data_IF_672491979123
#
_entry.id   IF_672491979123
#
_cell.length_a   1.000
_cell.length_b   1.000
_cell.length_c   1.000
_cell.angle_alpha   90.00
_cell.angle_beta   90.00
_cell.angle_gamma   90.00
#
_symmetry.space_group_name_H-M   'P 1'
#
loop_
_entity.id
_entity.type
_entity.pdbx_description
1 polymer ?
#
# COMPACT_ATOMS: atom_id res chain seq x y z
N UNK A 1 4.62 -17.49 -10.37
CA UNK A 1 4.65 -15.78 -10.59
C UNK A 1 5.46 -15.47 -9.30
N UNK A 2 6.58 -14.75 -9.67
CA UNK A 2 7.65 -14.90 -8.84
C UNK A 2 7.16 -12.86 -8.79
N UNK A 3 6.75 -12.65 -7.47
CA UNK A 3 6.33 -11.21 -6.63
C UNK A 3 7.79 -10.53 -6.81
N UNK A 4 7.98 -9.25 -7.14
CA UNK A 4 9.12 -7.81 -7.29
C UNK A 4 9.02 -7.76 -5.88
N UNK A 5 10.58 -8.32 -5.97
CA UNK A 5 11.09 -8.02 -4.35
C UNK A 5 11.55 -5.91 -4.13
N UNK A 6 10.45 -5.46 -5.19
CA UNK A 6 10.85 -3.98 -4.32
C UNK A 6 9.71 -3.36 -3.73
N UNK A 7 9.98 -2.83 -2.41
CA UNK A 7 9.34 -2.32 -1.96
C UNK A 7 8.75 -0.69 -1.90
N UNK A 8 8.36 -0.29 -1.04
CA UNK A 8 8.21 1.31 -0.72
C UNK A 8 8.28 1.06 0.55
N UNK A 9 8.97 2.17 1.35
CA UNK A 9 8.53 2.69 2.76
C UNK A 9 7.06 3.19 3.08
N UNK A 10 6.51 2.47 4.09
CA UNK A 10 5.06 2.42 4.48
C UNK A 10 4.55 4.12 5.11
N UNK A 11 5.74 4.67 5.82
CA UNK A 11 5.62 5.75 5.99
C UNK A 11 5.94 6.85 4.90
N UNK A 12 5.70 6.89 3.25
CA UNK A 12 5.41 7.49 2.51
C UNK A 12 4.12 7.78 2.20
N UNK A 13 3.00 8.34 2.18
CA UNK A 13 1.63 8.55 1.72
C UNK A 13 2.43 8.99 0.01
N UNK A 14 1.42 8.35 -0.99
CA UNK A 14 0.93 9.47 -2.37
C UNK A 14 0.31 10.79 -1.87
N UNK A 15 0.34 11.42 -3.43
CA UNK A 15 -0.16 12.71 -3.13
C UNK A 15 -2.06 12.80 -3.29
N UNK A 16 -2.34 11.43 -4.07
CA UNK A 16 -3.25 11.01 -4.15
C UNK A 16 -4.26 10.07 -3.24
N UNK A 17 -3.77 10.11 -1.96
CA UNK A 17 -3.88 9.01 -0.74
C UNK A 17 -5.00 10.16 -0.34
N UNK A 18 -6.54 9.71 -0.34
CA UNK A 18 -7.82 10.76 0.39
C UNK A 18 -7.44 10.71 1.71
N UNK A 19 -6.97 9.92 2.63
CA UNK A 19 -6.86 10.02 4.00
C UNK A 19 -5.80 10.90 4.75
N UNK A 20 -5.19 11.74 3.44
CA UNK A 20 -3.81 12.40 3.45
C UNK A 20 -4.41 13.67 3.52
N UNK A 21 -4.93 14.35 4.54
CA UNK A 21 -5.38 15.86 4.91
C UNK A 21 -4.39 16.51 5.40
N UNK A 22 -3.69 16.00 6.03
CA UNK A 22 -2.75 16.88 7.07
C UNK A 22 -1.35 17.12 6.09
N UNK A 23 -0.96 15.91 4.82
CA UNK A 23 0.56 16.14 4.56
C UNK A 23 1.59 15.74 5.07
N UNK A 24 1.63 15.06 6.45
CA UNK A 24 2.59 14.75 7.34
C UNK A 24 3.28 13.32 6.43
N UNK A 25 3.64 12.89 5.29
CA UNK A 25 4.28 11.98 5.32
C UNK A 25 5.88 12.21 5.65
N UNK A 26 6.61 11.26 6.43
CA UNK A 26 7.86 11.48 6.67
C UNK A 26 9.40 11.65 5.67
N UNK A 27 8.63 11.35 4.28
CA UNK A 27 8.89 11.84 3.15
C UNK A 27 8.62 12.18 1.97
N UNK A 28 9.06 13.63 0.92
CA UNK A 28 8.53 14.11 0.50
C UNK A 28 8.23 13.61 -1.37
N UNK A 29 8.62 12.23 -1.54
CA UNK A 29 9.33 11.89 -1.90
C UNK A 29 8.33 10.15 -2.62
N UNK A 30 8.64 9.04 -2.61
CA UNK A 30 8.79 7.38 -2.52
C UNK A 30 10.21 7.27 -2.36
N UNK A 31 10.56 6.47 -1.10
CA UNK A 31 11.33 5.44 -0.68
C UNK A 31 11.32 4.16 -1.56
N UNK A 32 12.19 4.08 -2.35
CA UNK A 32 12.28 2.24 -2.67
C UNK A 32 13.23 1.51 -2.67
N UNK A 33 12.95 0.55 -2.01
CA UNK A 33 13.80 -0.23 -1.38
C UNK A 33 13.70 -1.81 -1.78
N UNK A 34 15.03 -2.83 -1.14
CA UNK A 34 14.82 -4.21 -1.57
C UNK A 34 14.98 -5.01 -0.34
N UNK A 35 15.22 -3.97 0.63
CA UNK A 35 15.43 -4.23 2.46
C UNK A 35 13.44 -4.11 2.64
N UNK A 36 13.66 -4.81 4.12
CA UNK A 36 12.17 -4.84 4.49
C UNK A 36 11.85 -3.72 5.67
N UNK A 37 13.34 -3.00 5.68
CA UNK A 37 13.11 -1.67 6.18
C UNK A 37 13.73 -0.29 5.13
N UNK A 38 12.95 0.85 5.83
CA UNK A 38 13.45 2.14 4.78
C UNK A 38 14.80 2.24 5.06
N UNK A 39 15.75 2.78 4.45
CA UNK A 39 16.70 3.16 5.03
C UNK A 39 17.07 4.97 5.20
N UNK A 40 15.87 5.29 5.00
CA UNK A 40 16.09 6.30 5.44
C UNK A 40 15.55 7.26 6.42
N UNK A 41 14.05 6.53 7.00
CA UNK A 41 13.84 6.84 8.40
C UNK A 41 13.46 5.35 9.59
N UNK A 42 13.84 4.09 8.73
CA UNK A 42 13.81 2.68 9.54
C UNK A 42 12.53 2.54 9.50
N UNK A 43 11.57 2.85 8.87
CA UNK A 43 9.75 2.49 8.68
C UNK A 43 10.11 1.27 8.14
N UNK A 44 8.71 0.86 8.34
CA UNK A 44 8.56 -1.04 7.17
C UNK A 44 8.62 -0.24 5.89
N UNK A 45 8.97 -1.37 5.35
CA UNK A 45 8.99 -1.18 3.63
C UNK A 45 7.88 -2.20 3.28
N UNK A 46 6.88 -1.78 2.77
CA UNK A 46 5.83 -2.48 1.93
C UNK A 46 6.31 -3.25 0.58
N UNK A 47 5.62 -4.19 -0.20
CA UNK A 47 5.97 -4.77 -1.03
C UNK A 47 4.48 -3.64 -2.10
N UNK A 48 5.42 -3.19 -3.41
CA UNK A 48 4.85 -2.14 -4.28
C UNK A 48 3.84 -2.39 -5.36
N UNK A 49 4.20 -4.03 -5.56
CA UNK A 49 3.49 -4.91 -6.63
C UNK A 49 1.96 -4.77 -6.16
N UNK A 50 0.68 -4.52 -7.09
CA UNK A 50 -0.55 -4.42 -6.77
C UNK A 50 -0.42 -5.96 -6.59
N UNK A 51 -1.91 -6.43 -6.01
CA UNK A 51 -2.21 -8.00 -6.25
C UNK A 51 -2.56 -8.31 -7.50
N UNK A 52 -1.99 -9.97 -7.70
CA UNK A 52 -2.68 -10.35 -8.87
C UNK A 52 -3.71 -10.32 -9.61
N UNK A 53 -3.97 -10.34 -10.43
CA UNK A 53 -4.94 -10.69 -10.95
C UNK A 53 -5.18 -12.17 -10.76
N UNK A 54 -6.69 -12.34 -10.71
CA UNK A 54 -6.74 -14.12 -10.40
C UNK A 54 -8.55 -13.91 -11.36
N UNK A 55 -8.86 -14.10 -12.41
CA UNK A 55 -10.17 -14.10 -13.67
C UNK A 55 -11.19 -14.90 -12.32
N UNK A 56 -10.73 -16.26 -11.13
CA UNK A 56 -11.69 -16.48 -10.62
C UNK A 56 -12.47 -15.98 -9.47
N UNK A 57 -11.51 -14.66 -9.16
CA UNK A 57 -11.70 -13.81 -7.98
C UNK A 57 -12.19 -14.17 -6.56
N UNK A 58 -11.78 -15.07 -5.91
CA UNK A 58 -12.69 -16.07 -5.04
C UNK A 58 -13.18 -15.34 -4.45
N UNK A 59 -12.61 -14.03 -3.39
CA UNK A 59 -13.03 -13.11 -2.41
C UNK A 59 -13.67 -12.10 -3.05
N UNK A 60 -13.90 -11.46 -4.38
CA UNK A 60 -14.16 -10.48 -5.52
C UNK A 60 -15.88 -10.05 -4.79
N UNK A 61 -16.62 -11.13 -4.13
CA UNK A 61 -17.67 -10.31 -3.58
C UNK A 61 -17.38 -9.53 -2.16
N UNK A 62 -17.01 -10.20 -1.49
CA UNK A 62 -16.37 -9.74 0.11
C UNK A 62 -15.91 -8.22 -0.35
N UNK A 63 -14.59 -7.92 -1.48
CA UNK A 63 -13.74 -7.22 -1.64
C UNK A 63 -14.88 -5.54 -2.17
N UNK A 64 -15.73 -6.08 -2.94
CA UNK A 64 -17.01 -5.19 -3.09
C UNK A 64 -17.56 -4.51 -2.00
N UNK A 65 -18.02 -5.14 -1.56
CA UNK A 65 -18.99 -5.33 -0.37
C UNK A 65 -18.10 -3.89 0.74
N UNK A 66 -17.08 -4.80 1.23
CA UNK A 66 -16.23 -3.77 2.22
C UNK A 66 -15.62 -2.45 1.27
N UNK A 67 -15.78 -2.25 -0.11
CA UNK A 67 -15.05 -1.42 -0.79
C UNK A 67 -16.44 0.14 -1.00
N UNK A 68 -17.78 -0.74 -0.76
CA UNK A 68 -18.86 0.24 -0.37
C UNK A 68 -18.55 0.41 0.90
N UNK A 69 -18.94 -0.07 1.94
CA UNK A 69 -19.32 -0.14 3.10
C UNK A 69 -18.13 0.62 3.86
N UNK A 70 -17.45 0.90 3.08
CA UNK A 70 -16.08 2.13 3.67
C UNK A 70 -15.48 0.97 5.62
N UNK A 71 -14.40 2.13 5.62
CA UNK A 71 -13.93 1.43 6.96
C UNK A 71 -14.12 1.43 8.61
N UNK A 72 -15.67 2.30 8.64
CA UNK A 72 -16.44 2.97 9.55
C UNK A 72 -17.35 1.92 9.74
N UNK A 73 -17.46 0.59 8.99
CA UNK A 73 -18.93 0.22 9.11
C UNK A 73 -18.82 -1.62 9.73
N UNK A 74 -17.44 -1.65 10.33
CA UNK A 74 -17.25 -2.99 11.07
C UNK A 74 -17.72 -2.92 12.65
#
# INVERSE_FOLDING_TARGET
MTKSDIRVCSAWRSEDDPDRADGSGQHDRPVYTLSAECPDCGAEAINSAPAPFDPADPYGEYRRRARDAGPDTA
#
